data_IF_109739957866
#
_entry.id   IF_109739957866
#
_cell.length_a   1.000
_cell.length_b   1.000
_cell.length_c   1.000
_cell.angle_alpha   90.00
_cell.angle_beta   90.00
_cell.angle_gamma   90.00
#
_symmetry.space_group_name_H-M   'P 1'
#
loop_
_entity.id
_entity.type
_entity.pdbx_description
1 polymer ?
#
# COMPACT_ATOMS: atom_id res chain seq x y z
N UNK A 1 -5.13 18.53 -16.35
CA UNK A 1 -4.09 17.27 -16.49
C UNK A 1 -5.52 16.43 -16.06
N UNK A 2 -5.71 15.77 -17.48
CA UNK A 2 -6.27 14.36 -17.21
C UNK A 2 -5.86 13.88 -16.51
N UNK A 3 -6.72 13.77 -15.28
CA UNK A 3 -6.77 12.15 -14.67
C UNK A 3 -7.37 11.24 -14.59
N UNK A 4 -6.04 10.24 -15.01
CA UNK A 4 -6.36 8.84 -15.20
C UNK A 4 -6.53 7.84 -14.20
N UNK A 5 -7.62 6.75 -14.22
CA UNK A 5 -7.94 5.93 -12.96
C UNK A 5 -6.96 4.76 -13.09
N UNK A 6 -7.07 3.41 -12.65
CA UNK A 6 -7.09 2.49 -12.97
C UNK A 6 -8.00 1.89 -11.46
N UNK A 7 -8.34 0.28 -12.06
CA UNK A 7 -9.75 -0.17 -11.38
C UNK A 7 -8.69 -0.89 -10.69
N UNK A 8 -8.76 -1.07 -9.16
CA UNK A 8 -8.19 -1.79 -8.44
C UNK A 8 -9.41 -2.57 -7.34
N UNK A 9 -8.73 -3.99 -6.57
CA UNK A 9 -9.77 -4.62 -5.80
C UNK A 9 -9.28 -4.25 -4.04
N UNK A 10 -9.65 -3.75 -3.57
CA UNK A 10 -9.95 -3.39 -2.19
C UNK A 10 -10.67 -3.77 -1.48
N UNK A 11 -10.63 -5.04 -0.73
CA UNK A 11 -11.43 -6.29 0.13
C UNK A 11 -12.41 -6.67 -1.03
N UNK A 12 -13.81 -6.55 -0.98
CA UNK A 12 -14.96 -7.29 -1.65
C UNK A 12 -15.42 -6.11 -3.05
N UNK A 13 -14.55 -4.87 -2.74
CA UNK A 13 -15.19 -3.94 -3.68
C UNK A 13 -13.69 -3.17 -5.21
N UNK A 14 -14.55 -3.18 -5.90
CA UNK A 14 -13.43 -2.68 -6.89
C UNK A 14 -13.53 -1.17 -6.86
N UNK A 15 -12.26 -0.05 -6.98
CA UNK A 15 -12.29 1.28 -6.49
C UNK A 15 -11.44 1.89 -8.13
N UNK A 16 -11.84 2.76 -8.28
CA UNK A 16 -10.77 3.70 -8.70
C UNK A 16 -10.18 4.63 -8.39
N UNK A 17 -8.59 4.22 -8.55
CA UNK A 17 -7.21 5.22 -7.56
C UNK A 17 -6.86 5.75 -8.87
N UNK A 18 -5.13 6.52 -8.65
CA UNK A 18 -4.87 7.54 -9.80
C UNK A 18 -4.11 6.47 -10.48
N UNK A 19 -4.25 6.44 -11.39
CA UNK A 19 -2.93 5.99 -11.95
C UNK A 19 -1.52 6.37 -12.22
N UNK A 20 -0.53 5.39 -11.35
CA UNK A 20 0.73 5.89 -11.06
C UNK A 20 0.70 6.21 -9.78
N UNK A 21 -0.24 6.35 -8.95
CA UNK A 21 -0.61 6.67 -7.29
C UNK A 21 0.05 5.88 -6.77
N UNK A 22 0.32 5.89 -5.22
CA UNK A 22 0.48 5.18 -4.42
C UNK A 22 0.06 4.03 -4.16
N UNK A 23 -0.94 4.34 -4.61
CA UNK A 23 -2.28 3.24 -3.78
C UNK A 23 -2.15 1.89 -5.34
N UNK A 24 -2.05 2.25 -6.32
CA UNK A 24 -1.94 1.64 -7.98
C UNK A 24 -0.40 0.70 -7.88
N UNK A 25 0.66 1.96 -7.20
CA UNK A 25 1.98 0.92 -7.59
C UNK A 25 2.34 -0.15 -6.37
N UNK A 26 2.36 0.17 -4.79
CA UNK A 26 2.63 0.07 -4.35
C UNK A 26 1.73 -1.06 -3.15
N UNK A 27 0.17 -0.60 -2.91
CA UNK A 27 -0.84 -1.65 -2.60
C UNK A 27 -0.50 -1.60 -0.92
N UNK A 28 -1.64 -2.57 -0.67
CA UNK A 28 -1.44 -2.44 0.77
C UNK A 28 -0.46 -3.39 1.80
N UNK A 29 0.10 -4.61 0.64
CA UNK A 29 1.37 -4.99 1.54
C UNK A 29 2.77 -4.54 0.28
N UNK A 30 3.17 -3.26 0.54
CA UNK A 30 4.06 -3.04 -0.40
C UNK A 30 5.43 -3.60 -0.41
N UNK A 31 6.03 -4.04 -0.86
CA UNK A 31 7.35 -3.81 -0.92
C UNK A 31 8.61 -2.80 -0.49
N UNK A 32 8.73 -2.59 0.84
CA UNK A 32 9.61 -1.68 1.38
C UNK A 32 10.63 -0.96 0.67
N UNK A 33 11.91 -2.12 0.14
CA UNK A 33 12.75 -1.77 -0.77
C UNK A 33 12.29 -0.80 -2.10
N UNK A 34 11.27 -1.32 -2.43
CA UNK A 34 10.98 -0.61 -3.91
C UNK A 34 10.04 0.62 -3.38
N UNK A 35 9.37 0.98 -2.16
CA UNK A 35 9.22 2.32 -1.76
C UNK A 35 10.21 3.13 -1.15
N UNK A 36 11.06 2.65 -0.77
CA UNK A 36 12.63 3.28 -0.43
C UNK A 36 13.42 4.24 -1.95
N UNK A 37 13.02 3.69 -3.16
CA UNK A 37 13.67 4.12 -4.25
C UNK A 37 12.81 5.30 -4.84
N UNK A 38 11.58 5.68 -4.22
CA UNK A 38 10.82 6.91 -4.68
C UNK A 38 11.28 7.91 -3.54
N UNK A 39 12.11 8.96 -4.30
CA UNK A 39 12.32 10.02 -3.72
C UNK A 39 11.05 10.84 -2.88
N UNK A 40 10.12 10.61 -3.45
CA UNK A 40 8.53 11.43 -3.08
C UNK A 40 8.49 10.64 -1.62
N UNK A 41 8.91 9.57 -1.36
CA UNK A 41 8.34 8.79 0.16
C UNK A 41 8.94 8.81 0.98
N UNK A 42 9.92 10.14 0.89
CA UNK A 42 11.22 10.11 2.06
C UNK A 42 11.43 8.85 3.44
N UNK A 43 12.04 9.40 4.30
CA UNK A 43 12.31 7.95 5.24
C UNK A 43 11.37 7.10 5.51
N UNK A 44 11.54 5.86 5.68
CA UNK A 44 10.05 4.81 5.49
C UNK A 44 11.40 3.93 6.97
N UNK A 45 12.40 4.01 7.73
CA UNK A 45 12.90 2.81 8.58
C UNK A 45 11.94 3.00 9.50
N UNK A 46 11.01 3.34 10.36
CA UNK A 46 9.77 3.35 11.18
C UNK A 46 9.41 2.18 10.42
N UNK A 47 8.67 2.08 9.59
CA UNK A 47 7.63 1.02 9.37
C UNK A 47 8.96 -0.62 8.94
N UNK A 48 10.21 -0.59 9.21
CA UNK A 48 10.95 -1.03 8.83
C UNK A 48 11.49 -2.05 10.50
N UNK A 49 11.35 -0.97 11.27
CA UNK A 49 11.55 -1.60 12.66
C UNK A 49 10.33 -2.32 13.19
N UNK A 50 9.16 -1.56 12.56
CA UNK A 50 7.78 -2.58 13.55
C UNK A 50 6.92 -2.75 11.80
N UNK A 51 7.58 -4.20 11.97
CA UNK A 51 6.82 -4.50 10.75
C UNK A 51 5.29 -5.61 10.92
N UNK A 52 4.91 -5.32 10.15
CA UNK A 52 3.11 -6.11 10.34
C UNK A 52 3.27 -7.25 10.48
N UNK A 53 2.48 -7.98 11.70
CA UNK A 53 2.40 -9.22 11.72
C UNK A 53 0.93 -9.45 11.68
N UNK A 54 0.52 -10.92 11.32
CA UNK A 54 -0.45 -11.57 12.09
C UNK A 54 -0.73 -11.74 13.05
N UNK A 55 -1.42 -11.54 13.54
CA UNK A 55 -2.20 -11.61 15.07
C UNK A 55 -3.43 -12.61 15.29
N UNK A 56 -3.34 -13.83 16.12
CA UNK A 56 -4.52 -14.14 16.56
C UNK A 56 -5.35 -13.50 17.16
N UNK A 57 -6.48 -12.65 16.92
CA UNK A 57 -7.52 -12.19 17.70
C UNK A 57 -8.41 -12.78 17.42
N UNK A 58 -9.66 -12.33 18.40
CA UNK A 58 -10.98 -12.61 19.24
C UNK A 58 -11.91 -12.85 17.66
N UNK A 59 -11.52 -11.40 16.31
CA UNK A 59 -12.29 -11.62 15.90
C UNK A 59 -11.48 -12.30 14.27
N UNK A 60 -10.76 -13.61 14.77
CA UNK A 60 -10.05 -14.01 13.99
C UNK A 60 -8.50 -13.38 13.52
N UNK A 61 -7.53 -14.41 12.65
CA UNK A 61 -6.50 -13.90 12.59
C UNK A 61 -6.37 -12.53 11.31
N UNK A 62 -6.01 -11.24 12.12
CA UNK A 62 -5.74 -9.84 11.37
C UNK A 62 -3.94 -9.31 11.44
#
# INVERSE_FOLDING_TARGET
>A
MDRRFTQVEFGSHKVDVPEGGYYDRFRTKPDLDAVARDPAAGNIDFFRRIPKRQVASRVGPT
#
